data_IF_600910720456
#
_entry.id   IF_600910720456
#
_cell.length_a   1.000
_cell.length_b   1.000
_cell.length_c   1.000
_cell.angle_alpha   90.00
_cell.angle_beta   90.00
_cell.angle_gamma   90.00
#
_symmetry.space_group_name_H-M   'P 1'
#
loop_
_entity.id
_entity.type
_entity.pdbx_description
1 polymer ?
#
# COMPACT_ATOMS: atom_id res chain seq x y z
N UNK A 1 -20.36 0.47 10.83
CA UNK A 1 -20.05 -0.81 10.17
C UNK A 1 -18.87 -0.57 8.53
N UNK A 2 -18.27 -1.28 8.21
CA UNK A 2 -17.88 -1.02 6.99
C UNK A 2 -18.28 -0.49 6.27
N UNK A 3 -17.90 0.31 5.29
CA UNK A 3 -18.24 0.81 3.99
C UNK A 3 -18.40 0.32 2.36
N UNK A 4 -18.39 -0.69 2.58
CA UNK A 4 -17.82 -1.68 1.02
C UNK A 4 -18.67 -0.85 -0.05
N UNK A 5 -19.61 0.21 -0.20
CA UNK A 5 -19.61 1.13 -1.21
C UNK A 5 -18.34 1.79 -1.53
N UNK A 6 -18.08 2.30 -0.44
CA UNK A 6 -16.89 3.35 -0.50
C UNK A 6 -15.40 2.26 -1.32
N UNK A 7 -15.29 1.11 -0.80
CA UNK A 7 -14.18 0.38 -1.84
C UNK A 7 -14.79 -0.07 -2.93
N UNK A 8 -15.51 -0.80 -3.00
CA UNK A 8 -15.99 -0.77 -4.50
C UNK A 8 -15.98 0.21 -5.49
N UNK A 9 -16.74 1.41 -5.18
CA UNK A 9 -16.51 2.87 -5.83
C UNK A 9 -15.18 2.95 -5.94
N UNK A 10 -13.89 2.52 -5.12
CA UNK A 10 -12.58 2.47 -5.64
C UNK A 10 -11.96 1.90 -6.44
N UNK A 11 -12.11 0.85 -6.00
CA UNK A 11 -12.00 -0.38 -7.10
C UNK A 11 -12.01 -0.01 -8.70
N UNK A 12 -13.47 0.41 -8.74
CA UNK A 12 -13.95 0.62 -9.91
C UNK A 12 -13.18 1.90 -10.62
N UNK A 13 -12.92 3.24 -9.58
CA UNK A 13 -12.69 4.02 -10.41
C UNK A 13 -10.79 3.68 -10.87
N UNK A 14 -10.50 3.12 -9.95
CA UNK A 14 -8.83 2.24 -10.30
C UNK A 14 -8.89 1.12 -11.57
N UNK A 15 -10.09 0.84 -12.08
CA UNK A 15 -10.27 -0.33 -12.87
C UNK A 15 -9.44 -1.83 -12.44
N UNK A 16 -9.47 -1.60 -11.27
CA UNK A 16 -8.94 -3.31 -10.90
C UNK A 16 -9.98 -3.99 -11.02
N UNK A 17 -9.79 -5.16 -11.22
CA UNK A 17 -9.91 -6.78 -11.84
C UNK A 17 -10.39 -7.50 -10.10
N UNK A 18 -11.10 -6.96 -9.23
CA UNK A 18 -11.30 -7.40 -7.95
C UNK A 18 -12.82 -7.31 -7.53
N UNK A 19 -13.03 -8.43 -7.34
CA UNK A 19 -14.68 -8.78 -6.64
C UNK A 19 -14.71 -8.96 -4.86
N UNK A 20 -15.40 -7.71 -4.23
CA UNK A 20 -15.02 -7.55 -3.24
C UNK A 20 -16.75 -8.28 -2.35
N UNK A 21 -16.20 -9.16 -1.38
CA UNK A 21 -16.94 -10.65 -0.25
C UNK A 21 -17.40 -9.53 0.89
N UNK A 22 -18.37 -10.09 1.63
CA UNK A 22 -19.06 -9.39 3.18
C UNK A 22 -18.00 -10.58 4.05
N UNK A 23 -16.91 -10.24 4.26
CA UNK A 23 -16.55 -10.91 5.82
C UNK A 23 -17.13 -11.64 6.96
N UNK A 24 -17.20 -12.51 7.70
CA UNK A 24 -18.17 -12.81 8.73
C UNK A 24 -18.11 -12.10 9.92
N UNK A 25 -17.48 -11.23 10.05
CA UNK A 25 -17.82 -9.90 11.22
C UNK A 25 -18.34 -8.49 10.34
N UNK A 26 -18.51 -9.11 9.37
CA UNK A 26 -19.12 -7.20 8.61
C UNK A 26 -18.08 -6.66 7.93
N UNK A 27 -16.69 -6.76 8.08
CA UNK A 27 -16.17 -6.20 6.71
C UNK A 27 -15.90 -6.79 6.05
N UNK A 28 -14.64 -6.17 5.29
CA UNK A 28 -14.54 -7.05 3.76
C UNK A 28 -13.33 -7.96 3.33
N UNK A 29 -13.58 -8.25 2.48
CA UNK A 29 -12.62 -9.71 1.59
C UNK A 29 -12.24 -9.43 0.14
N UNK A 30 -11.23 -9.29 -0.29
CA UNK A 30 -11.10 -9.03 -1.75
C UNK A 30 -10.50 -9.80 -2.28
N UNK A 31 -10.92 -9.99 -3.30
CA UNK A 31 -10.03 -11.46 -4.14
C UNK A 31 -9.95 -10.98 -6.05
N UNK A 32 -9.11 -11.66 -6.08
CA UNK A 32 -8.57 -11.10 -7.49
C UNK A 32 -8.20 -12.39 -7.99
N UNK A 33 -8.98 -12.70 -9.47
CA UNK A 33 -8.61 -14.30 -10.06
C UNK A 33 -8.01 -14.47 -10.92
N UNK A 34 -7.61 -15.40 -11.17
CA UNK A 34 -6.56 -15.96 -12.11
C UNK A 34 -7.56 -17.00 -13.06
N UNK A 35 -7.32 -17.17 -14.77
CA UNK A 35 -7.74 -18.02 -15.39
C UNK A 35 -7.12 -19.32 -15.32
N UNK A 36 -5.77 -19.45 -14.56
CA UNK A 36 -4.97 -20.70 -14.17
C UNK A 36 -4.44 -19.90 -13.48
N UNK A 37 -3.78 -21.36 -12.76
CA UNK A 37 -2.43 -20.78 -11.15
C UNK A 37 -1.39 -19.86 -11.85
N UNK A 38 -1.21 -19.12 -10.91
CA UNK A 38 -0.26 -18.34 -10.84
C UNK A 38 1.05 -18.32 -9.34
N UNK A 39 2.27 -17.78 -9.93
CA UNK A 39 2.95 -18.15 -8.45
C UNK A 39 3.01 -17.21 -7.17
N UNK A 40 2.58 -17.76 -6.38
CA UNK A 40 2.17 -17.13 -5.10
C UNK A 40 2.98 -16.10 -4.79
N UNK A 41 4.31 -15.83 -5.34
CA UNK A 41 5.19 -14.60 -4.93
C UNK A 41 4.48 -13.53 -6.06
N UNK A 42 4.25 -13.76 -7.25
CA UNK A 42 4.04 -12.98 -8.05
C UNK A 42 2.59 -12.27 -7.34
N UNK A 43 1.75 -13.09 -7.28
CA UNK A 43 0.33 -12.31 -6.59
C UNK A 43 0.08 -11.74 -5.53
N UNK A 44 1.28 -11.99 -4.50
CA UNK A 44 1.12 -11.45 -3.30
C UNK A 44 1.94 -9.95 -3.47
N UNK A 45 2.70 -10.07 -4.53
CA UNK A 45 3.61 -8.55 -4.59
C UNK A 45 2.66 -7.47 -5.23
N UNK A 46 1.80 -8.30 -6.07
CA UNK A 46 0.40 -7.45 -6.84
C UNK A 46 -0.66 -7.03 -5.29
N UNK A 47 -1.22 -7.92 -4.76
CA UNK A 47 -1.98 -7.74 -4.10
C UNK A 47 -1.83 -6.04 -2.92
N UNK A 48 -0.22 -6.61 -3.04
CA UNK A 48 0.56 -5.85 -1.68
C UNK A 48 0.11 -4.52 -2.05
N UNK A 49 0.60 -4.25 -3.31
CA UNK A 49 1.06 -2.79 -4.07
C UNK A 49 -1.19 -2.06 -4.15
N UNK A 50 -1.78 -3.09 -4.45
CA UNK A 50 -3.20 -3.05 -4.70
C UNK A 50 -3.84 -2.70 -3.19
N UNK A 51 -3.48 -2.79 -2.09
CA UNK A 51 -4.17 -3.34 -1.22
C UNK A 51 -3.58 -1.69 -0.26
N UNK A 52 -1.97 -1.57 -0.55
CA UNK A 52 -1.78 -0.20 -0.32
C UNK A 52 -2.43 1.34 -1.21
N UNK A 53 -2.61 1.11 -2.46
CA UNK A 53 -3.49 2.09 -3.25
C UNK A 53 -4.75 2.12 -2.84
N UNK A 54 -5.32 1.20 -2.41
CA UNK A 54 -6.61 1.19 -1.91
C UNK A 54 -6.89 1.77 -0.41
N UNK A 55 -5.37 1.43 0.39
CA UNK A 55 -5.67 2.54 1.57
C UNK A 55 -5.71 1.30 2.32
N UNK A 56 -5.72 0.00 2.14
CA UNK A 56 -5.45 -0.89 3.26
C UNK A 56 -4.21 -2.18 3.29
N UNK A 57 -2.64 -1.20 2.92
CA UNK A 57 -1.68 -1.63 2.93
C UNK A 57 -1.37 -2.55 4.52
N UNK A 58 -2.13 -2.22 5.48
CA UNK A 58 -1.88 -3.26 6.76
C UNK A 58 -2.64 -4.27 6.49
N UNK A 59 -3.56 -4.65 5.80
CA UNK A 59 -4.06 -5.82 6.20
C UNK A 59 -4.03 -7.26 5.68
N UNK A 60 -4.12 -7.82 6.04
CA UNK A 60 -3.24 -9.61 5.93
C UNK A 60 -4.03 -9.31 4.23
N UNK A 61 -2.95 -9.90 3.66
CA UNK A 61 -2.65 -10.77 1.88
C UNK A 61 -2.44 -11.78 1.98
N UNK A 62 -2.85 -12.83 1.50
CA UNK A 62 -2.84 -13.76 0.41
C UNK A 62 -2.37 -14.15 -0.59
N UNK A 63 -1.68 -14.92 -1.12
CA UNK A 63 -0.95 -16.06 -0.24
C UNK A 63 0.28 -15.54 0.80
N UNK A 64 0.27 -15.49 2.54
CA UNK A 64 0.80 -15.29 3.32
C UNK A 64 2.56 -15.78 2.96
N UNK A 65 2.98 -17.10 2.62
CA UNK A 65 3.46 -17.98 2.10
C UNK A 65 4.30 -17.91 0.67
N UNK A 66 5.04 -17.59 -0.03
CA UNK A 66 5.77 -17.60 -1.28
C UNK A 66 5.95 -19.00 -1.70
N UNK A 67 6.36 -19.88 -0.93
CA UNK A 67 6.91 -20.95 -0.64
C UNK A 67 6.74 -21.82 0.40
N UNK A 68 6.74 -22.98 -0.23
CA UNK A 68 6.62 -24.19 0.81
C UNK A 68 7.50 -24.70 1.38
N UNK A 69 8.28 -24.40 2.83
CA UNK A 69 8.97 -25.28 2.91
C UNK A 69 9.40 -26.97 2.91
N UNK A 70 8.22 -27.63 2.66
CA UNK A 70 8.73 -28.95 2.27
C UNK A 70 7.55 -29.67 1.62
N UNK A 71 7.15 -30.77 0.66
CA UNK A 71 7.04 -31.32 0.00
C UNK A 71 5.07 -31.49 1.48
N UNK A 72 5.30 -31.85 2.41
CA UNK A 72 3.63 -32.12 3.17
C UNK A 72 3.88 -30.76 3.86
N UNK A 73 4.47 -29.91 3.54
CA UNK A 73 4.00 -28.12 4.00
C UNK A 73 1.92 -28.07 3.67
N UNK A 74 1.45 -27.17 4.59
CA UNK A 74 0.18 -26.56 4.00
C UNK A 74 0.33 -25.10 3.87
N UNK A 75 -0.20 -24.74 2.51
CA UNK A 75 -0.35 -23.43 2.39
C UNK A 75 -1.32 -22.13 3.65
N UNK A 76 -1.57 -21.01 3.45
CA UNK A 76 -2.28 -20.97 4.74
C UNK A 76 -3.92 -21.28 4.38
N UNK A 77 -4.95 -21.07 4.97
CA UNK A 77 -6.34 -21.50 4.55
C UNK A 77 -6.59 -20.30 4.88
N UNK A 78 -7.29 -20.23 3.33
CA UNK A 78 -8.52 -18.86 2.72
C UNK A 78 -9.95 -19.44 3.02
N UNK A 79 -10.81 -18.73 3.62
CA UNK A 79 -11.95 -19.03 4.06
C UNK A 79 -12.61 -18.92 2.69
N UNK A 80 -13.49 -19.71 2.16
CA UNK A 80 -14.44 -19.88 0.60
C UNK A 80 -15.44 -18.79 0.65
N UNK A 81 -15.77 -17.80 0.04
CA UNK A 81 -16.87 -17.27 -0.11
C UNK A 81 -17.98 -18.17 -0.44
N UNK A 82 -18.86 -18.41 -0.25
CA UNK A 82 -20.63 -19.34 -0.64
C UNK A 82 -20.45 -20.25 0.17
N UNK A 83 -19.32 -20.91 1.31
CA UNK A 83 -19.65 -22.05 1.62
C UNK A 83 -20.72 -22.90 1.57
N UNK A 84 -22.03 -21.88 2.27
CA UNK A 84 -23.22 -22.59 2.39
C UNK A 84 -24.30 -22.13 1.20
N UNK A 85 -24.01 -22.23 -0.04
CA UNK A 85 -24.51 -21.51 -1.26
C UNK A 85 -25.07 -19.96 -0.46
N UNK A 86 -26.00 -20.04 -1.36
CA UNK A 86 -27.00 -18.59 -0.64
C UNK A 86 -27.06 -18.00 0.38
N UNK A 87 -27.28 -19.31 1.43
CA UNK A 87 -27.45 -19.06 2.82
C UNK A 87 -25.70 -18.44 3.50
N UNK A 88 -25.16 -18.36 2.81
CA UNK A 88 -23.63 -17.79 3.22
C UNK A 88 -23.98 -15.81 3.73
N UNK A 89 -22.93 -15.88 5.09
CA UNK A 89 -22.73 -14.68 5.24
C UNK A 89 -21.35 -13.82 4.58
N UNK A 90 -21.14 -15.00 3.43
CA UNK A 90 -19.81 -14.49 3.11
C UNK A 90 -19.60 -14.03 1.17
N UNK A 91 -21.22 -13.35 1.07
CA UNK A 91 -21.41 -13.27 0.01
C UNK A 91 -21.06 -12.11 -1.05
N UNK A 92 -20.25 -12.19 -2.42
CA UNK A 92 -20.05 -11.00 -2.80
C UNK A 92 -21.55 -9.67 -3.39
N UNK A 93 -20.61 -8.54 -3.59
CA UNK A 93 -21.28 -7.49 -4.06
C UNK A 93 -20.91 -7.22 -5.48
N UNK A 94 -22.61 -6.83 -5.62
CA UNK A 94 -22.18 -6.06 -7.04
C UNK A 94 -21.99 -4.59 -6.78
N UNK A 95 -21.56 -4.04 -8.65
CA UNK A 95 -21.27 -2.61 -8.42
C UNK A 95 -22.13 -1.37 -7.31
N UNK A 96 -23.26 -1.68 -7.47
CA UNK A 96 -24.61 -1.08 -5.96
C UNK A 96 -23.96 -1.53 -4.87
N UNK A 97 -23.04 -2.58 -4.53
CA UNK A 97 -22.99 -3.15 -3.12
C UNK A 97 -24.09 -4.07 -2.41
N UNK A 98 -24.66 -4.09 -3.28
CA UNK A 98 -26.23 -5.09 -2.92
C UNK A 98 -25.35 -7.10 -3.08
N UNK A 99 -25.46 -7.52 -2.43
CA UNK A 99 -25.62 -8.82 -2.12
C UNK A 99 -25.86 -10.00 -3.68
N UNK A 100 -25.27 -10.49 -4.08
CA UNK A 100 -25.82 -11.54 -5.29
C UNK A 100 -25.29 -13.00 -4.55
N UNK A 101 -26.46 -13.19 -5.51
CA UNK A 101 -26.15 -14.85 -5.44
C UNK A 101 -25.44 -15.89 -6.04
N UNK A 102 -25.04 -16.94 -6.27
CA UNK A 102 -24.21 -17.48 -6.44
C UNK A 102 -24.25 -17.87 -7.43
N UNK A 103 -25.34 -18.29 -8.78
CA UNK A 103 -24.89 -17.63 -10.15
C UNK A 103 -24.54 -16.51 -10.59
N UNK A 104 -25.06 -15.17 -9.73
CA UNK A 104 -24.35 -13.96 -10.76
C UNK A 104 -22.90 -13.80 -10.00
N UNK A 105 -22.33 -14.48 -8.78
CA UNK A 105 -20.49 -14.11 -8.38
C UNK A 105 -20.31 -15.08 -9.45
N UNK A 106 -20.94 -15.99 -10.38
CA UNK A 106 -20.10 -16.65 -11.19
C UNK A 106 -19.85 -15.66 -12.26
N UNK A 107 -21.01 -14.96 -12.90
CA UNK A 107 -21.12 -14.51 -13.71
C UNK A 107 -20.10 -13.12 -13.94
N UNK A 108 -20.19 -12.65 -12.17
CA UNK A 108 -18.97 -11.25 -11.95
C UNK A 108 -17.66 -11.95 -12.03
N UNK A 109 -17.33 -12.97 -11.64
CA UNK A 109 -15.98 -14.06 -11.93
C UNK A 109 -15.59 -14.09 -13.73
N UNK A 110 -16.55 -14.16 -13.95
CA UNK A 110 -16.14 -14.91 -15.60
C UNK A 110 -15.82 -13.49 -16.12
N UNK A 111 -16.54 -12.10 -15.94
CA UNK A 111 -16.05 -10.95 -16.34
C UNK A 111 -14.62 -10.33 -15.51
N UNK A 112 -14.50 -10.59 -14.52
CA UNK A 112 -12.92 -10.16 -13.80
C UNK A 112 -12.06 -10.88 -13.62
N UNK A 113 -12.22 -11.98 -14.02
CA UNK A 113 -10.93 -12.98 -14.08
C UNK A 113 -9.94 -12.52 -15.11
N UNK A 114 -8.37 -12.67 -14.54
CA UNK A 114 -7.43 -12.04 -15.32
C UNK A 114 -6.49 -13.30 -15.96
N UNK A 115 -5.63 -13.32 -17.21
CA UNK A 115 -4.98 -14.01 -17.35
C UNK A 115 -3.49 -13.65 -16.46
N UNK A 116 -2.85 -14.62 -16.55
CA UNK A 116 -1.13 -14.53 -16.03
C UNK A 116 -0.48 -13.30 -16.25
N UNK A 117 -0.17 -13.28 -18.03
CA UNK A 117 -0.37 -11.96 -18.65
C UNK A 117 -1.06 -10.64 -17.89
N UNK A 118 -1.96 -10.24 -18.26
CA UNK A 118 -3.03 -9.77 -17.46
C UNK A 118 -2.79 -8.93 -16.21
N UNK A 119 -2.23 -10.22 -14.79
CA UNK A 119 -1.30 -10.06 -14.11
C UNK A 119 -0.13 -9.11 -14.28
N UNK A 120 0.41 -9.32 -14.63
CA UNK A 120 2.13 -9.01 -14.84
C UNK A 120 1.52 -7.83 -15.22
N UNK A 121 1.17 -7.48 -16.70
CA UNK A 121 0.61 -5.96 -17.10
C UNK A 121 -0.25 -4.84 -16.60
N UNK A 122 -0.73 -5.66 -15.65
CA UNK A 122 -1.36 -5.46 -14.14
C UNK A 122 -1.12 -3.82 -13.85
N UNK A 123 -1.06 -2.55 -13.86
CA UNK A 123 -0.61 -1.44 -13.65
C UNK A 123 -1.37 -0.88 -12.46
N UNK A 124 -1.02 -0.87 -11.14
CA UNK A 124 -1.33 0.17 -10.40
C UNK A 124 -1.49 1.39 -10.22
N UNK A 125 -2.15 1.90 -10.72
CA UNK A 125 -1.93 3.25 -11.12
C UNK A 125 -2.58 4.01 -9.93
N UNK A 126 -1.26 5.15 -9.73
CA UNK A 126 -1.29 5.90 -8.57
C UNK A 126 -1.68 7.27 -8.89
N UNK A 127 -1.65 8.20 -8.14
CA UNK A 127 -1.92 9.42 -8.19
C UNK A 127 -0.68 10.70 -8.94
N UNK A 128 -0.67 11.02 -9.44
CA UNK A 128 0.88 11.55 -9.80
C UNK A 128 0.68 12.61 -8.73
N UNK A 129 2.26 12.65 -8.16
CA UNK A 129 2.45 13.16 -6.70
C UNK A 129 4.19 14.10 -7.00
N UNK A 130 4.44 15.08 -6.01
CA UNK A 130 5.56 15.07 -6.58
C UNK A 130 6.42 14.45 -5.68
N UNK A 131 6.05 13.26 -4.58
CA UNK A 131 6.76 12.07 -3.81
C UNK A 131 6.85 11.29 -4.77
N UNK A 132 6.91 11.00 -6.18
CA UNK A 132 7.21 9.98 -6.82
C UNK A 132 8.66 9.11 -7.00
N UNK A 133 9.51 9.84 -6.32
CA UNK A 133 10.83 9.89 -6.03
C UNK A 133 11.06 9.28 -4.25
N UNK A 134 9.75 9.04 -3.86
CA UNK A 134 10.28 8.83 -2.18
C UNK A 134 8.84 8.12 -2.26
N UNK A 135 8.72 7.88 -0.57
CA UNK A 135 7.97 6.93 0.12
C UNK A 135 6.54 7.14 -0.81
N UNK A 136 6.05 5.79 -1.18
CA UNK A 136 4.88 5.37 -2.05
C UNK A 136 3.53 5.87 -1.29
N UNK A 137 3.80 6.18 0.38
CA UNK A 137 2.75 6.48 1.28
C UNK A 137 2.50 8.08 1.30
N UNK A 138 3.85 8.59 1.20
CA UNK A 138 3.22 9.91 1.12
C UNK A 138 2.32 10.31 -0.19
N UNK A 139 2.61 9.70 -1.42
CA UNK A 139 1.96 9.49 -2.48
C UNK A 139 0.63 9.56 -2.52
N UNK A 140 0.06 8.28 -2.02
CA UNK A 140 -1.04 7.94 -1.80
C UNK A 140 -1.54 8.94 -0.81
N UNK A 141 -1.32 8.99 0.36
CA UNK A 141 -1.55 9.92 1.43
C UNK A 141 -2.20 11.15 1.41
N UNK A 142 -1.72 12.08 0.99
CA UNK A 142 -1.84 13.29 0.44
C UNK A 142 -2.76 13.56 -0.69
N UNK A 143 -3.13 12.45 -1.45
CA UNK A 143 -4.58 12.75 -2.49
C UNK A 143 -5.61 11.63 -1.96
N UNK A 144 -5.51 11.94 -0.62
CA UNK A 144 -7.03 11.28 0.49
C UNK A 144 -7.36 12.45 1.34
N UNK A 145 -8.67 12.10 1.53
CA UNK A 145 -9.01 13.05 2.72
C UNK A 145 -8.13 12.84 3.95
N UNK A 146 -7.19 13.45 4.76
CA UNK A 146 -6.80 13.27 5.93
C UNK A 146 -7.36 13.24 6.99
N UNK A 147 -7.90 12.53 7.96
CA UNK A 147 -9.14 12.43 8.97
C UNK A 147 -8.33 12.39 10.57
N UNK A 148 -6.87 11.49 10.52
CA UNK A 148 -6.13 11.72 11.82
C UNK A 148 -5.02 11.55 11.20
N UNK A 149 -3.59 11.95 12.18
CA UNK A 149 -2.25 11.28 11.88
C UNK A 149 -1.43 12.09 11.17
N UNK A 150 -1.91 13.53 11.61
CA UNK A 150 -1.52 14.97 10.66
C UNK A 150 0.23 14.69 11.34
N UNK A 151 0.53 14.40 12.85
CA UNK A 151 1.74 14.25 13.28
C UNK A 151 2.41 13.20 12.62
N UNK A 152 2.21 12.05 12.39
CA UNK A 152 2.76 10.80 11.55
C UNK A 152 3.27 11.24 10.54
N UNK A 153 2.24 12.12 9.41
CA UNK A 153 2.53 12.11 8.49
C UNK A 153 3.22 12.89 8.18
N UNK A 154 3.15 14.01 9.20
CA UNK A 154 4.67 15.08 8.70
C UNK A 154 5.94 14.29 9.34
N UNK A 155 5.62 13.88 10.24
CA UNK A 155 7.47 12.89 10.78
C UNK A 155 7.64 11.82 9.50
N UNK A 156 6.89 11.86 8.72
CA UNK A 156 7.56 10.46 7.67
C UNK A 156 7.79 11.66 6.47
N UNK A 157 7.34 12.80 5.97
CA UNK A 157 7.39 13.92 5.20
C UNK A 157 8.92 14.14 5.79
N UNK A 158 9.29 14.56 6.79
CA UNK A 158 10.41 15.44 7.52
C UNK A 158 11.55 14.12 6.95
N UNK A 159 11.42 12.71 6.89
CA UNK A 159 12.31 12.06 6.74
C UNK A 159 12.43 11.63 5.06
N UNK A 160 11.32 11.81 4.29
CA UNK A 160 11.98 12.38 3.10
C UNK A 160 12.57 13.48 2.55
N UNK A 161 12.01 14.59 3.04
CA UNK A 161 12.75 15.94 2.73
C UNK A 161 14.16 16.05 3.56
N UNK A 162 14.95 15.44 4.53
CA UNK A 162 15.64 15.42 5.26
C UNK A 162 16.74 14.27 3.97
N UNK A 163 16.32 13.50 3.62
CA UNK A 163 16.68 12.71 2.29
C UNK A 163 17.12 13.32 1.15
N UNK A 164 16.08 14.18 0.39
CA UNK A 164 15.79 14.81 -0.41
C UNK A 164 17.11 16.07 -0.64
N UNK A 165 16.81 16.96 0.57
CA UNK A 165 16.97 18.15 0.52
C UNK A 165 18.00 18.68 1.76
N UNK A 166 18.92 17.76 1.70
CA UNK A 166 19.88 17.34 3.17
C UNK A 166 19.99 18.90 3.78
N UNK A 167 20.48 19.51 2.81
CA UNK A 167 20.94 21.17 3.11
C UNK A 167 19.54 22.74 3.56
N UNK A 168 18.35 21.83 2.97
CA UNK A 168 17.51 22.89 3.25
C UNK A 168 16.21 22.55 3.48
N UNK A 169 15.66 21.28 3.94
CA UNK A 169 14.38 20.31 4.18
C UNK A 169 13.75 21.12 5.65
N UNK A 170 14.31 21.88 6.44
CA UNK A 170 13.19 22.62 7.47
C UNK A 170 12.56 23.36 6.97
N UNK A 171 13.26 24.21 5.53
CA UNK A 171 12.29 25.50 5.00
C UNK A 171 11.11 24.60 4.27
N UNK A 172 11.18 23.05 4.04
CA UNK A 172 9.93 22.95 2.93
C UNK A 172 8.78 22.25 4.40
N UNK A 173 9.07 21.62 5.30
CA UNK A 173 8.12 21.30 6.66
C UNK A 173 6.66 22.22 6.32
N UNK A 174 7.29 23.88 6.46
CA UNK A 174 5.80 24.34 6.91
C UNK A 174 5.31 24.31 5.38
N UNK A 175 5.75 24.76 4.73
CA UNK A 175 4.81 24.54 3.23
C UNK A 175 4.21 23.41 3.12
N UNK A 176 4.88 22.54 3.49
CA UNK A 176 4.00 20.68 3.86
C UNK A 176 2.69 20.79 4.64
N UNK A 177 3.35 21.50 5.76
CA UNK A 177 2.23 20.93 6.84
C UNK A 177 0.83 22.16 6.11
N UNK A 178 0.69 23.26 5.80
CA UNK A 178 -0.21 24.19 5.34
C UNK A 178 -0.54 23.32 3.97
N UNK A 179 0.26 22.97 2.64
CA UNK A 179 -0.29 22.33 1.48
C UNK A 179 -1.32 21.00 2.07
N UNK A 180 -0.85 20.37 2.89
CA UNK A 180 -1.67 19.09 2.48
C UNK A 180 -2.54 19.03 4.08
N UNK A 181 -2.33 20.01 5.33
CA UNK A 181 -3.36 19.79 5.92
C UNK A 181 -4.43 21.05 6.25
N UNK A 182 -4.36 22.21 5.13
CA UNK A 182 -5.22 23.24 5.25
C UNK A 182 -6.94 22.33 5.48
N UNK A 183 -7.27 21.54 4.41
CA UNK A 183 -8.36 21.40 4.43
C UNK A 183 -8.75 20.09 5.78
N UNK A 184 -7.99 20.44 6.48
CA UNK A 184 -8.45 19.23 7.63
C UNK A 184 -9.13 19.91 8.39
N UNK A 185 -10.59 18.96 9.30
CA UNK A 185 -11.20 19.97 10.21
C UNK A 185 -10.32 20.08 11.24
N UNK A 186 -9.62 20.43 12.06
CA UNK A 186 -8.29 20.98 12.87
C UNK A 186 -7.46 21.81 11.78
N UNK A 187 -7.65 21.83 10.64
CA UNK A 187 -6.58 22.93 10.21
C UNK A 187 -4.97 22.29 9.86
N UNK A 188 -4.33 22.68 9.65
CA UNK A 188 -2.49 22.60 9.92
C UNK A 188 -2.37 22.66 11.16
N UNK A 189 -0.90 21.31 11.62
CA UNK A 189 -0.25 21.81 12.86
C UNK A 189 0.09 22.79 12.81
N UNK A 190 -0.07 23.53 14.76
CA UNK A 190 0.38 24.61 14.97
C UNK A 190 1.66 24.99 14.81
N UNK A 191 2.27 25.93 14.42
CA UNK A 191 3.76 26.31 14.00
C UNK A 191 4.94 25.84 15.20
N UNK A 192 4.16 26.06 16.51
CA UNK A 192 4.92 25.75 17.79
C UNK A 192 5.62 24.25 17.63
N UNK A 193 4.10 22.94 17.37
CA UNK A 193 4.31 21.72 16.83
C UNK A 193 5.47 21.20 15.98
N UNK A 194 5.63 22.40 14.65
CA UNK A 194 6.38 22.19 13.72
C UNK A 194 7.37 22.30 13.93
N UNK A 195 8.14 23.45 15.00
CA UNK A 195 8.99 23.84 15.25
C UNK A 195 9.49 23.00 15.70
N UNK A 196 9.33 22.09 16.96
CA UNK A 196 9.48 21.01 18.15
C UNK A 196 9.87 20.02 17.28
N UNK A 197 9.08 19.43 16.25
CA UNK A 197 9.70 18.37 15.09
C UNK A 197 10.47 18.71 14.33
N UNK A 198 11.03 20.14 14.00
CA UNK A 198 12.23 20.06 13.12
C UNK A 198 13.44 20.32 14.04
N UNK A 199 13.34 20.84 15.10
CA UNK A 199 14.53 21.02 16.64
C UNK A 199 14.63 19.18 16.93
N UNK A 200 13.59 18.41 16.93
CA UNK A 200 13.91 16.98 17.44
C UNK A 200 14.59 16.30 16.32
N UNK A 201 13.99 16.48 15.12
CA UNK A 201 14.78 15.88 13.86
C UNK A 201 16.34 16.28 13.82
N UNK A 202 16.49 17.21 13.72
CA UNK A 202 18.09 18.38 13.66
C UNK A 202 19.24 17.06 13.99
N UNK A 203 20.18 17.32 13.22
CA UNK A 203 21.32 16.80 13.45
C UNK A 203 20.92 15.08 14.07
N UNK A 204 20.00 14.48 13.77
CA UNK A 204 19.41 12.55 14.13
C UNK A 204 19.18 12.33 13.04
N UNK A 205 19.89 10.83 12.41
CA UNK A 205 19.52 10.35 11.55
C UNK A 205 18.34 8.98 11.78
N UNK A 206 16.82 9.54 11.51
CA UNK A 206 16.19 8.46 11.76
C UNK A 206 15.33 8.09 10.46
N UNK A 207 14.57 6.38 10.76
CA UNK A 207 13.90 5.77 9.84
C UNK A 207 12.76 6.93 9.62
N UNK A 208 11.94 6.02 8.73
CA UNK A 208 10.82 5.98 7.99
C UNK A 208 10.05 5.08 9.33
N UNK A 209 8.95 5.25 9.44
CA UNK A 209 7.72 4.55 10.69
C UNK A 209 6.20 3.77 9.75
N UNK A 210 7.19 3.05 9.17
CA UNK A 210 6.36 2.30 7.83
C UNK A 210 4.78 1.38 8.54
N UNK A 211 5.37 1.41 10.15
CA UNK A 211 4.18 -0.30 10.50
C UNK A 211 3.14 0.96 11.76
N UNK A 212 3.33 2.30 11.18
CA UNK A 212 2.47 3.63 12.68
C UNK A 212 1.19 3.69 11.30
N UNK A 213 0.15 4.12 11.85
CA UNK A 213 -0.76 4.36 11.15
C UNK A 213 -0.86 5.79 10.85
N UNK A 214 -1.53 6.48 10.16
CA UNK A 214 -1.84 6.31 9.41
C UNK A 214 -1.07 5.61 7.89
N UNK A 215 0.53 5.18 8.14
CA UNK A 215 1.61 4.96 7.31
C UNK A 215 1.46 3.78 6.81
N UNK A 216 1.20 2.70 7.99
CA UNK A 216 0.98 1.17 7.10
C UNK A 216 -0.13 0.96 6.40
N UNK A 217 -1.28 1.60 6.79
CA UNK A 217 -2.10 1.36 5.19
C UNK A 217 -1.85 1.80 4.02
N UNK A 218 -0.81 3.23 4.05
CA UNK A 218 -0.81 3.33 2.16
C UNK A 218 0.63 2.63 2.25
N UNK A 219 1.45 1.78 3.19
CA UNK A 219 2.69 1.70 2.77
C UNK A 219 2.93 0.36 1.77
N UNK A 220 3.73 0.35 0.59
CA UNK A 220 4.05 -0.28 -0.32
C UNK A 220 5.54 -0.39 -0.38
N UNK A 221 6.14 -1.30 0.65
CA UNK A 221 7.88 -1.63 0.87
C UNK A 221 8.60 -2.40 -0.54
N UNK A 222 8.08 -2.78 -0.79
CA UNK A 222 8.56 -3.35 -2.43
C UNK A 222 8.67 -2.18 -3.46
N UNK A 223 7.88 -1.10 -3.87
CA UNK A 223 7.93 -0.33 -4.37
C UNK A 223 8.90 0.60 -3.55
N UNK A 224 8.75 1.31 -2.45
CA UNK A 224 9.38 2.25 -1.41
C UNK A 224 11.01 1.90 -1.77
N UNK A 225 10.74 0.40 -1.85
CA UNK A 225 12.99 -0.07 -2.11
C UNK A 225 13.55 0.59 -3.19
N UNK A 226 12.52 0.29 -4.54
CA UNK A 226 13.12 0.99 -5.81
C UNK A 226 13.38 2.47 -5.85
N UNK A 227 12.51 3.16 -4.94
CA UNK A 227 12.81 4.58 -5.05
C UNK A 227 14.23 5.05 -4.49
N UNK A 228 14.77 6.40 -5.46
CA UNK A 228 16.11 6.94 -4.58
C UNK A 228 15.65 7.89 -3.13
N UNK A 229 14.52 8.03 -2.83
CA UNK A 229 14.59 8.52 -1.32
C UNK A 229 13.55 7.78 -0.39
N UNK A 230 13.17 6.18 -1.35
CA UNK A 230 12.41 5.08 -0.12
C UNK A 230 13.13 4.66 0.80
N UNK A 231 12.63 3.69 1.50
CA UNK A 231 13.73 2.68 2.39
C UNK A 231 14.52 2.32 2.16
N UNK A 232 15.26 1.82 0.76
CA UNK A 232 16.02 1.58 -0.14
C UNK A 232 16.84 2.65 -0.45
N UNK A 233 16.65 3.80 -0.65
CA UNK A 233 17.44 4.82 -1.24
C UNK A 233 19.08 4.74 -0.96
N UNK A 234 19.71 5.68 -1.15
CA UNK A 234 20.99 6.05 -1.49
C UNK A 234 22.34 5.32 -0.12
N UNK A 235 21.46 5.80 0.87
CA UNK A 235 22.32 4.94 2.43
C UNK A 235 23.12 3.46 2.43
N UNK A 236 21.97 3.60 1.71
CA UNK A 236 22.13 1.58 1.44
C UNK A 236 23.24 1.17 0.38
N UNK A 237 23.17 2.39 -0.54
CA UNK A 237 24.17 1.93 -2.12
C UNK A 237 25.75 1.81 -1.66
N UNK A 238 25.69 2.95 -1.05
CA UNK A 238 27.35 3.34 -0.78
C UNK A 238 27.65 2.17 -0.42
N UNK A 239 27.72 1.47 0.89
CA UNK A 239 28.14 0.04 1.31
C UNK A 239 28.11 -1.41 -0.07
N UNK A 240 27.38 -0.86 -0.98
CA UNK A 240 27.03 -2.64 -2.02
C UNK A 240 27.67 -2.01 -3.03
N UNK A 241 28.27 -0.68 -3.45
CA UNK A 241 29.15 0.03 -4.37
C UNK A 241 30.62 -0.37 -3.96
N UNK A 242 30.66 -0.10 -2.55
CA UNK A 242 32.13 -0.44 -2.36
C UNK A 242 32.40 -1.54 -2.08
N UNK A 243 31.52 -2.77 -1.44
CA UNK A 243 31.60 -3.97 -1.71
C UNK A 243 32.21 -4.28 -3.40
N UNK A 244 30.90 -3.98 -4.07
CA UNK A 244 31.26 -4.45 -5.71
C UNK A 244 32.69 -3.52 -6.11
N UNK A 245 33.00 -2.82 -5.98
CA UNK A 245 34.38 -2.22 -6.22
C UNK A 245 36.17 -3.15 -5.52
N UNK A 246 35.23 -3.89 -4.32
CA UNK A 246 36.24 -4.75 -3.74
C UNK A 246 36.35 -5.96 -4.37
N UNK A 247 35.67 -6.52 -4.90
CA UNK A 247 35.10 -7.83 -6.18
C UNK A 247 35.68 -7.44 -7.15
N UNK A 248 35.41 -6.14 -8.16
CA UNK A 248 36.17 -6.12 -9.21
C UNK A 248 37.62 -5.65 -9.11
N UNK A 249 38.83 -4.76 -8.04
CA UNK A 249 39.98 -4.86 -8.16
C UNK A 249 40.91 -6.38 -7.23
N UNK A 250 40.08 -7.28 -7.50
CA UNK A 250 40.74 -8.62 -7.28
C UNK A 250 41.25 -9.01 -8.30
N UNK A 251 42.69 -9.15 -8.76
CA UNK A 251 42.71 -9.64 -10.10
C UNK A 251 43.13 -11.19 -9.93
N UNK A 252 42.43 -11.59 -11.03
CA UNK A 252 42.61 -13.63 -11.14
C UNK A 252 43.96 -13.56 -11.77
#
# INVERSE_FOLDING_TARGET
GFDHKKLINKIDKLNLPLLVFRSKSGGAHVFLFTTVFVEAKQMRDKLLSISAVLGYGGSEVFPKQVELKSKDDTGNFLNLPYFNGDNTTRYCFNQNAEAVNLDDFFNLYELKKITPEQLEALEVKRPESEFGDGPPCLETITQTEIKDGRDRILYQYIQYAKRKWPESWQGKINAFNYKYFSSHPEGPLEDKIVQGKIKFNDGKELGFKCNEDPMCNFCDKNLCRTRKFGIGGESVFPVLSDLQKVLLDEPY
#
